data_IF_619855739294
#
_entry.id   IF_619855739294
#
_cell.length_a   1.000
_cell.length_b   1.000
_cell.length_c   1.000
_cell.angle_alpha   90.00
_cell.angle_beta   90.00
_cell.angle_gamma   90.00
#
_symmetry.space_group_name_H-M   'P 1'
#
loop_
_entity.id
_entity.type
_entity.pdbx_description
1 polymer ?
#
# COMPACT_ATOMS: atom_id res chain seq x y z
N UNK A 1 -6.36 31.81 -9.49
CA UNK A 1 -6.41 32.70 -10.34
C UNK A 1 -7.02 33.47 -9.77
N UNK A 2 -8.27 33.39 -9.91
CA UNK A 2 -9.73 34.25 -10.37
C UNK A 2 -9.39 35.15 -8.52
N UNK A 3 -9.46 33.96 -7.51
CA UNK A 3 -8.75 35.13 -6.27
C UNK A 3 -8.05 36.15 -5.43
N UNK A 4 -6.97 35.82 -6.73
CA UNK A 4 -5.88 37.14 -6.80
C UNK A 4 -6.19 38.10 -7.13
N UNK A 5 -6.65 38.24 -8.41
CA UNK A 5 -7.70 38.81 -9.64
C UNK A 5 -8.67 39.69 -8.89
N UNK A 6 -9.55 39.53 -7.96
CA UNK A 6 -10.43 39.21 -7.22
C UNK A 6 -10.00 40.48 -6.51
N UNK A 7 -8.37 40.57 -5.62
CA UNK A 7 -8.02 41.26 -4.39
C UNK A 7 -7.15 42.43 -5.34
N UNK A 8 -6.98 42.24 -6.65
CA UNK A 8 -6.32 43.48 -7.64
C UNK A 8 -4.59 42.84 -7.13
N UNK A 9 -4.46 41.72 -6.97
CA UNK A 9 -2.93 41.49 -6.67
C UNK A 9 -1.99 40.23 -7.45
N UNK A 10 -1.23 41.20 -8.16
CA UNK A 10 -0.42 40.13 -9.78
C UNK A 10 0.07 39.01 -8.50
N UNK A 11 0.15 37.85 -9.12
CA UNK A 11 0.80 36.92 -9.08
C UNK A 11 2.51 37.03 -8.23
N UNK A 12 3.44 38.02 -8.67
CA UNK A 12 4.28 38.32 -8.13
C UNK A 12 4.30 39.00 -7.30
N UNK A 13 3.29 39.91 -6.52
CA UNK A 13 3.04 39.98 -5.62
C UNK A 13 2.32 39.80 -4.56
N UNK A 14 2.39 38.25 -4.66
CA UNK A 14 1.52 37.64 -3.82
C UNK A 14 2.35 37.42 -2.39
N UNK A 15 2.07 37.48 -1.52
CA UNK A 15 2.72 37.31 -0.09
C UNK A 15 2.18 36.39 0.63
N UNK A 16 3.11 36.18 1.32
CA UNK A 16 2.54 34.63 2.47
C UNK A 16 1.29 35.00 3.20
N UNK A 17 1.39 36.12 3.76
CA UNK A 17 -0.74 36.35 4.23
C UNK A 17 -1.44 36.13 3.32
N UNK A 18 -1.45 36.18 2.18
CA UNK A 18 -2.14 36.01 0.99
C UNK A 18 -2.72 34.37 0.59
N UNK A 19 -1.60 33.79 0.84
CA UNK A 19 -1.83 32.58 0.79
C UNK A 19 -2.28 31.73 2.09
N UNK A 20 -2.25 32.31 3.25
CA UNK A 20 -2.47 31.77 4.87
C UNK A 20 -3.65 31.48 4.33
N UNK A 21 -4.57 32.90 3.79
CA UNK A 21 -5.88 34.02 4.19
C UNK A 21 -6.61 32.62 3.19
N UNK A 22 -5.85 32.56 2.00
CA UNK A 22 -6.73 31.88 0.83
C UNK A 22 -6.86 30.63 1.80
N UNK A 23 -5.85 29.87 2.24
CA UNK A 23 -6.04 28.61 2.79
C UNK A 23 -7.02 28.10 3.74
N UNK A 24 -7.06 29.65 4.70
CA UNK A 24 -8.18 29.64 5.27
C UNK A 24 -9.50 29.68 5.38
N UNK A 25 -9.71 30.07 3.38
CA UNK A 25 -11.20 29.75 3.24
C UNK A 25 -11.54 28.95 2.33
N UNK A 26 -10.70 27.86 2.18
CA UNK A 26 -10.89 26.92 1.24
C UNK A 26 -10.16 25.38 1.56
N UNK A 27 -11.17 24.71 1.09
CA UNK A 27 -11.45 22.93 1.30
C UNK A 27 -10.03 22.19 1.00
N UNK A 28 -9.57 21.25 1.53
CA UNK A 28 -8.32 20.52 1.65
C UNK A 28 -7.53 20.26 -0.14
N UNK A 29 -8.82 19.80 -0.87
CA UNK A 29 -8.49 19.54 -2.02
C UNK A 29 -8.09 20.82 -2.89
N UNK A 30 -8.43 21.92 -2.58
CA UNK A 30 -8.26 23.10 -3.43
C UNK A 30 -6.67 23.52 -2.85
N UNK A 31 -6.43 23.53 -1.19
CA UNK A 31 -5.19 23.25 -0.98
C UNK A 31 -3.85 22.77 -1.52
N UNK A 32 -4.04 21.60 -2.09
CA UNK A 32 -3.23 20.27 -2.87
C UNK A 32 -3.05 21.58 -4.17
N UNK A 33 -3.80 21.16 -4.91
CA UNK A 33 -3.40 22.11 -5.80
C UNK A 33 -2.88 23.39 -6.49
N UNK A 34 -3.23 24.31 -4.91
CA UNK A 34 -2.37 25.12 -5.22
C UNK A 34 -1.22 25.24 -4.37
N UNK A 35 -0.69 24.18 -3.93
CA UNK A 35 0.99 24.10 -4.09
C UNK A 35 1.23 23.51 -4.92
N UNK A 36 0.99 22.53 -5.69
CA UNK A 36 1.70 21.99 -6.67
C UNK A 36 1.96 23.30 -7.19
N UNK A 37 1.01 24.07 -7.89
CA UNK A 37 0.95 25.08 -8.45
C UNK A 37 2.43 26.27 -8.25
N UNK A 38 2.37 26.86 -6.45
CA UNK A 38 2.94 26.85 -5.71
C UNK A 38 4.27 27.01 -5.78
N UNK A 39 4.54 25.36 -5.89
CA UNK A 39 5.89 25.30 -5.78
C UNK A 39 6.16 25.29 -7.11
N UNK A 40 5.45 25.01 -8.37
CA UNK A 40 5.93 25.14 -9.48
C UNK A 40 6.59 26.61 -9.96
N UNK A 41 5.71 27.44 -9.26
CA UNK A 41 6.26 28.97 -9.54
C UNK A 41 7.79 29.12 -8.67
N UNK A 42 7.61 28.89 -7.99
CA UNK A 42 8.76 28.73 -7.06
C UNK A 42 9.76 28.52 -7.81
N UNK A 43 9.53 27.39 -8.43
CA UNK A 43 10.70 26.18 -9.05
C UNK A 43 11.17 27.44 -10.66
N UNK A 44 10.07 28.16 -11.32
CA UNK A 44 10.39 28.90 -12.30
C UNK A 44 10.23 30.84 -12.38
N UNK A 45 11.04 30.65 -10.61
CA UNK A 45 11.37 32.21 -10.19
C UNK A 45 10.07 32.84 -10.68
N UNK A 46 8.76 32.66 -10.61
CA UNK A 46 7.90 33.44 -11.46
C UNK A 46 7.02 34.12 -9.89
N UNK A 47 7.38 33.04 -8.43
CA UNK A 47 7.17 34.63 -7.45
C UNK A 47 7.97 34.15 -6.42
N UNK A 48 8.31 35.56 -5.63
CA UNK A 48 9.25 35.97 -4.35
C UNK A 48 9.24 34.35 -3.62
N UNK A 49 10.08 34.26 -2.89
CA UNK A 49 10.18 32.74 -2.30
C UNK A 49 8.84 32.93 -0.78
N UNK A 50 8.50 31.67 -1.44
CA UNK A 50 6.66 31.54 -0.11
C UNK A 50 7.12 30.59 0.89
N UNK A 51 7.04 30.32 1.76
CA UNK A 51 7.22 29.29 2.94
C UNK A 51 5.80 28.39 2.74
N UNK A 52 5.61 27.16 2.20
CA UNK A 52 4.75 26.44 2.24
C UNK A 52 4.95 25.19 3.82
N UNK A 53 3.59 25.68 4.47
CA UNK A 53 3.36 25.04 5.75
C UNK A 53 3.90 23.72 5.04
N UNK A 54 4.39 22.37 5.92
CA UNK A 54 4.17 20.62 5.37
C UNK A 54 2.64 21.03 6.06
N UNK A 55 2.18 20.03 5.04
CA UNK A 55 0.85 19.45 5.05
C UNK A 55 0.52 18.82 6.01
N UNK A 56 0.09 18.12 7.20
CA UNK A 56 -0.15 17.41 7.94
C UNK A 56 -0.75 16.07 7.10
N UNK A 57 0.08 15.11 6.40
CA UNK A 57 -0.46 13.71 6.11
C UNK A 57 -1.65 13.19 6.51
N UNK A 58 -2.24 13.58 6.31
CA UNK A 58 -3.78 13.15 6.76
C UNK A 58 -3.70 11.27 7.01
N UNK A 59 -3.21 10.97 7.79
CA UNK A 59 -3.19 9.30 8.36
C UNK A 59 -4.51 9.07 8.85
N UNK A 60 -5.51 8.69 8.03
CA UNK A 60 -6.57 7.88 8.04
C UNK A 60 -6.20 6.76 9.29
N UNK A 61 -7.08 7.09 10.18
CA UNK A 61 -6.99 6.60 11.21
C UNK A 61 -6.80 4.90 11.12
N UNK A 62 -6.55 3.88 11.54
CA UNK A 62 -6.22 2.72 11.19
C UNK A 62 -7.40 2.18 11.07
N UNK A 63 -8.02 1.32 10.45
CA UNK A 63 -8.74 0.16 11.07
C UNK A 63 -8.90 -0.81 12.27
N UNK A 64 -10.21 -0.43 13.04
CA UNK A 64 -9.93 -1.38 14.49
C UNK A 64 -9.87 -2.50 14.33
N UNK A 65 -8.61 -3.57 14.74
CA UNK A 65 -8.66 -5.19 14.71
C UNK A 65 -9.61 -5.90 14.42
N UNK A 66 -10.66 -5.37 14.89
CA UNK A 66 -12.14 -6.57 14.73
C UNK A 66 -12.80 -6.57 13.41
N UNK A 67 -12.71 -4.79 13.54
CA UNK A 67 -13.19 -4.72 12.02
C UNK A 67 -12.19 -5.13 10.88
N UNK A 68 -11.37 -4.97 10.57
CA UNK A 68 -10.02 -5.31 9.91
C UNK A 68 -10.14 -7.12 9.41
N UNK A 69 -10.17 -7.68 10.89
CA UNK A 69 -10.33 -9.17 10.65
C UNK A 69 -11.84 -9.68 10.16
N UNK A 70 -12.91 -8.75 10.44
CA UNK A 70 -13.88 -9.04 9.76
C UNK A 70 -14.08 -8.82 8.29
N UNK A 71 -13.29 -7.94 8.32
CA UNK A 71 -13.44 -7.95 6.59
C UNK A 71 -12.27 -8.62 5.95
N UNK A 72 -10.87 -9.04 6.15
CA UNK A 72 -10.76 -10.36 5.93
C UNK A 72 -11.84 -11.76 5.64
N UNK A 73 -12.35 -12.20 6.88
CA UNK A 73 -13.30 -12.85 6.87
C UNK A 73 -13.84 -13.25 5.82
N UNK A 74 -14.70 -11.92 5.74
CA UNK A 74 -16.11 -11.52 4.59
C UNK A 74 -15.01 -11.71 3.22
N UNK A 75 -14.08 -11.02 2.78
CA UNK A 75 -13.13 -11.25 1.71
C UNK A 75 -12.76 -12.93 1.53
N UNK A 76 -12.50 -13.28 2.40
CA UNK A 76 -12.30 -14.91 2.54
C UNK A 76 -13.32 -15.59 1.68
N UNK A 77 -14.62 -15.80 2.81
CA UNK A 77 -15.81 -16.54 2.47
C UNK A 77 -16.90 -16.06 1.47
N UNK A 78 -17.03 -14.41 1.32
CA UNK A 78 -18.03 -14.08 0.57
C UNK A 78 -18.11 -14.15 -1.12
N UNK A 79 -19.00 -14.80 -1.49
CA UNK A 79 -18.71 -15.38 -3.48
C UNK A 79 -19.47 -14.19 -4.02
N UNK A 80 -20.42 -13.41 -2.97
CA UNK A 80 -20.70 -12.66 -3.82
C UNK A 80 -19.87 -11.52 -4.53
N UNK A 81 -18.54 -11.30 -4.10
CA UNK A 81 -17.90 -10.53 -4.07
C UNK A 81 -17.25 -11.07 -5.12
N UNK A 82 -16.60 -10.24 -6.38
CA UNK A 82 -15.67 -10.89 -7.50
C UNK A 82 -14.23 -11.46 -6.85
N UNK A 83 -13.28 -12.69 -7.25
CA UNK A 83 -12.49 -13.57 -6.79
C UNK A 83 -11.50 -12.36 -6.92
N UNK A 84 -11.54 -11.45 -8.28
CA UNK A 84 -10.31 -10.37 -8.16
C UNK A 84 -10.14 -9.33 -6.96
N UNK A 85 -11.33 -8.92 -6.77
CA UNK A 85 -11.85 -7.83 -5.58
C UNK A 85 -11.35 -8.37 -4.21
N UNK A 86 -11.64 -9.72 -3.78
CA UNK A 86 -11.50 -10.70 -2.72
C UNK A 86 -10.06 -10.37 -3.05
N UNK A 87 -9.10 -11.03 -3.91
CA UNK A 87 -7.52 -11.74 -3.59
C UNK A 87 -6.60 -10.35 -3.34
N UNK A 88 -7.25 -9.00 -4.21
CA UNK A 88 -6.60 -7.73 -4.00
C UNK A 88 -6.41 -6.88 -2.39
N UNK A 89 -8.20 -7.35 -1.92
CA UNK A 89 -8.61 -6.39 -0.87
C UNK A 89 -7.55 -7.26 0.70
N UNK A 90 -7.08 -8.69 0.36
CA UNK A 90 -6.81 -9.55 0.99
C UNK A 90 -5.36 -9.65 0.79
N UNK A 91 -4.48 -9.13 0.00
CA UNK A 91 -3.31 -8.54 -0.11
C UNK A 91 -3.29 -7.26 0.23
N UNK A 92 -4.17 -6.28 0.69
CA UNK A 92 -3.60 -4.77 1.19
C UNK A 92 -4.12 -4.80 2.48
N UNK A 93 -4.83 -6.12 3.09
CA UNK A 93 -5.47 -5.80 4.66
C UNK A 93 -4.37 -7.14 5.46
N UNK A 94 -3.92 -8.03 4.60
CA UNK A 94 -3.13 -8.88 5.45
C UNK A 94 -1.77 -8.52 5.14
N UNK A 95 -1.14 -8.60 3.59
CA UNK A 95 0.81 -7.68 3.81
C UNK A 95 1.04 -6.48 3.76
N UNK A 96 -0.18 -5.56 4.19
CA UNK A 96 -0.15 -3.95 3.89
C UNK A 96 -0.18 -3.38 2.75
N UNK A 97 -0.06 -3.89 1.49
CA UNK A 97 0.34 -3.60 -0.23
C UNK A 97 -0.36 -2.65 -0.23
N UNK A 98 0.63 -1.24 -0.71
CA UNK A 98 -0.06 -0.31 -1.71
C UNK A 98 -0.92 -1.19 -3.36
N UNK A 99 -2.06 -0.63 -3.91
CA UNK A 99 -2.71 -1.08 -4.82
C UNK A 99 -2.07 -0.99 -6.15
N UNK A 100 -1.21 0.44 -5.88
CA UNK A 100 0.03 0.38 -7.06
C UNK A 100 1.09 -0.52 -7.28
N UNK A 101 1.24 -1.14 -6.16
CA UNK A 101 1.92 -2.43 -5.98
C UNK A 101 1.52 -3.56 -6.70
N UNK A 102 0.29 -3.78 -6.03
CA UNK A 102 -0.67 -4.59 -5.83
C UNK A 102 -1.10 -5.11 -7.34
N UNK A 103 -0.82 -3.79 -8.84
CA UNK A 103 -1.33 -3.90 -9.93
C UNK A 103 -0.06 -4.59 -10.65
N UNK A 104 1.22 -4.46 -10.31
CA UNK A 104 2.27 -4.47 -10.46
C UNK A 104 3.17 -6.24 -9.97
N UNK A 105 2.19 -6.96 -9.16
CA UNK A 105 2.36 -8.75 -9.39
C UNK A 105 2.37 -9.32 -10.43
N UNK A 106 3.10 -10.30 -10.55
CA UNK A 106 2.83 -11.48 -11.74
C UNK A 106 2.75 -12.74 -10.91
N UNK A 107 2.59 -13.53 -12.10
CA UNK A 107 2.21 -14.86 -11.32
C UNK A 107 3.82 -15.31 -11.33
N UNK A 108 5.09 -14.66 -11.40
CA UNK A 108 6.36 -15.53 -10.84
C UNK A 108 6.39 -15.17 -9.53
N UNK A 109 5.51 -14.25 -9.25
CA UNK A 109 5.78 -13.37 -7.66
C UNK A 109 5.26 -14.44 -6.28
N UNK A 110 3.83 -15.72 -7.59
CA UNK A 110 3.62 -16.32 -6.47
C UNK A 110 4.09 -17.60 -6.42
N UNK A 111 5.20 -18.41 -5.81
CA UNK A 111 5.85 -18.87 -5.27
C UNK A 111 5.33 -20.08 -4.52
N UNK A 112 4.92 -21.60 -5.31
CA UNK A 112 4.99 -22.48 -4.92
C UNK A 112 5.62 -23.17 -4.35
N UNK A 113 5.85 -23.99 -3.21
CA UNK A 113 6.61 -25.24 -3.04
C UNK A 113 6.71 -26.24 -1.76
N UNK A 114 6.75 -27.43 -1.35
CA UNK A 114 6.63 -28.58 -0.51
C UNK A 114 6.42 -27.59 0.51
N UNK A 115 6.48 -26.91 1.47
CA UNK A 115 6.14 -25.87 2.69
C UNK A 115 4.66 -24.87 2.05
N UNK A 116 4.59 -24.63 1.05
CA UNK A 116 3.17 -24.01 0.91
C UNK A 116 3.49 -22.75 -0.37
N UNK A 117 2.29 -21.86 -0.15
CA UNK A 117 2.61 -20.96 -1.10
C UNK A 117 3.53 -19.78 -0.57
N UNK A 118 4.52 -19.29 -1.28
CA UNK A 118 4.66 -17.62 -1.01
C UNK A 118 4.78 -16.56 -1.87
N UNK A 119 4.64 -15.14 -1.54
CA UNK A 119 4.66 -13.87 -1.92
C UNK A 119 5.68 -12.95 -2.40
N UNK A 120 5.85 -13.37 -2.97
CA UNK A 120 7.40 -12.02 -3.65
C UNK A 120 7.00 -10.61 -3.68
N UNK A 121 6.92 -10.43 -2.29
CA UNK A 121 6.94 -9.14 -2.13
C UNK A 121 8.08 -8.21 -2.17
N UNK A 122 8.91 -8.43 -1.14
CA UNK A 122 10.31 -7.97 -0.67
C UNK A 122 11.13 -9.69 -0.93
N UNK A 123 12.45 -9.59 0.32
CA UNK A 123 13.27 -10.82 0.72
C UNK A 123 13.11 -10.69 1.95
N UNK A 124 13.13 -11.81 2.68
CA UNK A 124 12.67 -12.94 2.03
C UNK A 124 10.94 -12.84 1.36
N UNK A 125 10.73 -13.88 0.58
CA UNK A 125 9.22 -14.04 0.13
C UNK A 125 8.54 -14.34 1.14
N UNK A 126 7.65 -13.69 1.11
CA UNK A 126 6.54 -14.25 2.52
C UNK A 126 5.27 -15.30 2.18
N UNK A 127 4.95 -15.92 3.71
CA UNK A 127 4.53 -16.89 3.32
C UNK A 127 2.71 -16.71 3.28
N UNK A 128 2.37 -17.23 2.63
CA UNK A 128 0.78 -17.44 1.88
C UNK A 128 -0.42 -17.88 3.24
N UNK A 129 -0.73 -17.75 4.23
CA UNK A 129 -1.58 -18.36 4.69
C UNK A 129 -2.83 -19.37 4.07
N UNK A 130 -2.73 -20.51 4.00
CA UNK A 130 -3.64 -21.79 3.45
C UNK A 130 -5.22 -21.44 2.96
N UNK A 131 -5.74 -20.59 3.74
CA UNK A 131 -7.23 -19.87 3.31
C UNK A 131 -6.90 -19.22 2.07
N UNK A 132 -6.12 -18.16 1.91
CA UNK A 132 -5.87 -17.31 1.26
C UNK A 132 -4.71 -17.95 -0.57
N UNK A 133 -4.15 -19.18 0.05
CA UNK A 133 -3.66 -19.89 -0.73
C UNK A 133 -4.38 -20.07 -1.80
N UNK A 134 -5.49 -21.17 -1.53
CA UNK A 134 -6.02 -21.56 -2.36
C UNK A 134 -7.26 -20.84 -3.32
N UNK A 135 -7.82 -19.37 -2.60
CA UNK A 135 -7.87 -17.97 -3.19
C UNK A 135 -7.71 -17.68 -4.29
N UNK A 136 -6.01 -17.65 -4.06
CA UNK A 136 -4.95 -16.65 -4.98
C UNK A 136 -4.60 -18.06 -5.57
N UNK A 137 -4.12 -19.44 -5.99
CA UNK A 137 -4.49 -20.19 -7.15
C UNK A 137 -5.78 -20.20 -7.68
N UNK A 138 -7.05 -20.15 -7.20
CA UNK A 138 -8.34 -20.37 -7.76
C UNK A 138 -8.43 -18.41 -8.64
N UNK A 139 -7.58 -17.57 -8.68
CA UNK A 139 -7.71 -16.98 -9.43
C UNK A 139 -6.60 -16.76 -10.36
N UNK A 140 -5.49 -17.35 -9.98
CA UNK A 140 -4.08 -17.55 -11.23
C UNK A 140 -5.25 -18.41 -12.07
N UNK A 141 -6.01 -19.08 -11.88
CA UNK A 141 -5.95 -20.18 -12.63
C UNK A 141 -7.21 -19.89 -13.75
N UNK A 142 -8.27 -18.78 -12.99
CA UNK A 142 -9.52 -17.98 -13.56
C UNK A 142 -9.63 -16.49 -13.82
N UNK A 143 -8.19 -15.69 -14.23
CA UNK A 143 -7.84 -14.27 -14.27
C UNK A 143 -8.95 -13.64 -15.41
N UNK A 144 -9.38 -12.83 -15.55
CA UNK A 144 -10.24 -12.30 -16.16
C UNK A 144 -8.86 -11.67 -17.68
N UNK A 145 -9.70 -11.35 -18.44
CA UNK A 145 -9.37 -10.64 -19.76
C UNK A 145 -8.00 -11.32 -20.16
N UNK A 146 -8.12 -12.87 -19.91
CA UNK A 146 -7.50 -13.43 -20.65
C UNK A 146 -7.34 -14.01 -22.23
N UNK A 147 -8.80 -13.82 -22.21
CA UNK A 147 -9.35 -14.89 -23.60
C UNK A 147 -9.25 -13.93 -24.77
N UNK A 148 -8.93 -12.97 -25.06
CA UNK A 148 -8.57 -11.51 -26.19
C UNK A 148 -7.03 -12.63 -26.66
N UNK A 149 -6.97 -12.84 -28.10
CA UNK A 149 -5.81 -13.19 -28.44
C UNK A 149 -4.59 -12.72 -28.52
N UNK A 150 -4.35 -11.33 -27.82
CA UNK A 150 -3.18 -10.70 -27.36
C UNK A 150 -2.86 -10.99 -26.02
N UNK A 151 -3.84 -11.20 -24.71
CA UNK A 151 -3.42 -11.15 -23.69
C UNK A 151 -3.53 -13.31 -23.00
N UNK A 152 -3.64 -13.78 -24.13
CA UNK A 152 -3.80 -15.45 -23.25
C UNK A 152 -2.13 -16.05 -22.77
N UNK A 153 -1.01 -14.92 -22.35
CA UNK A 153 0.06 -15.17 -22.05
C UNK A 153 0.26 -13.89 -20.89
N UNK A 154 -0.24 -13.39 -20.44
CA UNK A 154 -0.42 -11.97 -19.91
C UNK A 154 0.31 -12.86 -18.13
N UNK A 155 1.44 -12.07 -17.75
CA UNK A 155 2.38 -12.75 -16.62
C UNK A 155 1.83 -12.33 -15.57
N UNK A 156 1.21 -10.69 -15.73
CA UNK A 156 0.77 -10.17 -14.50
C UNK A 156 -0.51 -10.70 -13.65
N UNK A 157 -0.25 -10.71 -12.40
CA UNK A 157 -1.38 -11.41 -11.72
C UNK A 157 -2.93 -10.46 -11.57
N UNK A 158 -2.91 -9.67 -11.95
CA UNK A 158 -3.88 -8.37 -12.02
C UNK A 158 -3.94 -8.18 -13.84
N UNK A 159 -4.20 -8.50 -14.77
CA UNK A 159 -3.84 -8.39 -16.05
C UNK A 159 -4.98 -6.94 -16.38
N UNK A 160 -4.91 -5.86 -17.02
CA UNK A 160 -5.09 -5.34 -18.07
C UNK A 160 -6.01 -5.56 -19.15
N UNK A 161 -6.80 -4.65 -19.63
CA UNK A 161 -7.68 -4.56 -20.74
C UNK A 161 -6.90 -4.63 -22.31
N UNK A 162 -5.45 -4.14 -22.22
CA UNK A 162 -4.66 -3.69 -22.90
C UNK A 162 -3.66 -4.71 -22.95
N UNK A 163 -3.36 -5.74 -23.86
CA UNK A 163 -2.27 -6.51 -24.35
C UNK A 163 -1.24 -6.29 -23.39
N UNK A 164 -0.11 -7.36 -22.51
CA UNK A 164 1.09 -7.15 -22.12
C UNK A 164 0.92 -5.63 -20.65
N UNK A 165 0.07 -5.06 -20.40
CA UNK A 165 -0.20 -4.11 -19.45
C UNK A 165 -1.20 -4.91 -18.18
N UNK A 166 -0.60 -4.23 -17.07
CA UNK A 166 -1.39 -4.08 -15.82
C UNK A 166 -2.88 -3.32 -16.02
N UNK A 167 -3.27 -4.49 -14.92
CA UNK A 167 -5.01 -3.37 -14.57
C UNK A 167 -4.61 -1.81 -14.06
N UNK A 168 -5.35 -1.25 -14.32
CA UNK A 168 -5.02 0.40 -13.67
C UNK A 168 -5.04 0.24 -12.61
N UNK A 169 -4.24 0.98 -11.23
CA UNK A 169 -4.42 1.07 -9.79
C UNK A 169 -5.55 1.73 -9.79
N UNK A 170 -6.49 2.36 -10.41
CA UNK A 170 -7.64 3.48 -9.70
C UNK A 170 -8.65 2.61 -10.10
N UNK A 171 -9.05 1.97 -11.10
CA UNK A 171 -9.86 0.98 -11.37
C UNK A 171 -9.97 -0.49 -10.37
N UNK A 172 -8.47 -0.65 -9.93
CA UNK A 172 -8.09 -1.98 -8.69
C UNK A 172 -8.77 -0.83 -7.25
N UNK A 173 -8.51 0.08 -7.45
CA UNK A 173 -8.87 0.49 -5.87
C UNK A 173 -10.37 1.19 -6.00
N UNK A 174 -11.28 1.37 -7.41
CA UNK A 174 -12.31 1.67 -7.56
C UNK A 174 -13.31 0.20 -6.55
N UNK A 175 -12.68 -0.54 -7.05
CA UNK A 175 -13.72 -1.96 -7.08
C UNK A 175 -13.19 -2.33 -4.97
N UNK A 176 -11.86 -2.34 -4.69
CA UNK A 176 -11.53 -2.80 -3.67
C UNK A 176 -12.19 -1.43 -2.95
N UNK A 177 -12.16 -0.85 -2.74
CA UNK A 177 -12.92 0.81 -1.88
C UNK A 177 -14.66 0.14 -2.14
N UNK A 178 -15.44 0.05 -2.96
CA UNK A 178 -16.32 -0.44 -2.77
C UNK A 178 -16.80 -1.56 -1.74
N UNK A 179 -15.56 -2.68 -1.68
CA UNK A 179 -16.24 -3.71 -0.58
C UNK A 179 -15.82 -3.07 0.97
N UNK A 180 -15.17 -1.76 1.02
CA UNK A 180 -14.84 -1.45 2.13
C UNK A 180 -13.30 -1.51 2.65
N UNK A 181 -12.29 -2.32 2.09
CA UNK A 181 -11.15 -1.96 2.01
C UNK A 181 -10.22 -0.48 1.81
N UNK A 182 -9.60 0.34 2.70
CA UNK A 182 -9.30 1.42 2.38
C UNK A 182 -7.75 1.52 2.62
N UNK A 183 -7.22 2.84 2.40
CA UNK A 183 -5.88 2.82 3.48
C UNK A 183 -5.99 2.93 4.79
N UNK A 184 -7.03 3.24 5.20
CA UNK A 184 -7.23 2.89 6.86
C UNK A 184 -6.80 0.91 7.26
N UNK A 185 -7.53 0.25 6.40
CA UNK A 185 -7.32 -1.17 6.29
C UNK A 185 -5.55 -1.49 6.46
N UNK A 186 -5.04 -0.93 4.86
CA UNK A 186 -3.59 -0.81 4.49
C UNK A 186 -2.89 -0.72 6.43
N UNK A 187 -3.14 0.47 6.95
CA UNK A 187 -2.30 0.95 7.89
C UNK A 187 -2.50 0.22 8.80
N UNK A 188 -3.52 -0.41 9.16
CA UNK A 188 -3.97 -1.04 10.44
C UNK A 188 -3.55 -2.71 10.26
N UNK A 189 -2.63 -2.81 9.17
CA UNK A 189 -2.13 -4.55 8.65
C UNK A 189 -0.78 -4.30 8.72
N UNK A 190 -0.12 -2.39 8.30
CA UNK A 190 1.26 -2.19 8.66
C UNK A 190 1.71 -2.24 10.49
N UNK A 191 0.72 -1.53 10.71
CA UNK A 191 0.74 -1.17 12.39
C UNK A 191 0.90 -2.90 12.82
N UNK A 192 -0.21 -3.47 12.95
CA UNK A 192 -0.04 -4.93 13.26
C UNK A 192 1.33 -5.58 12.96
N UNK A 193 2.06 -5.93 12.12
CA UNK A 193 3.23 -6.20 11.66
C UNK A 193 4.01 -5.46 12.58
N UNK A 194 4.59 -4.27 12.55
CA UNK A 194 5.42 -3.74 14.07
C UNK A 194 4.89 -4.02 14.86
N UNK A 195 4.33 -4.44 15.77
CA UNK A 195 3.80 -4.61 17.37
C UNK A 195 4.16 -6.13 17.29
N UNK A 196 3.92 -7.22 16.37
CA UNK A 196 4.58 -8.66 16.36
C UNK A 196 6.64 -9.04 15.84
N UNK A 197 6.67 -8.48 14.35
CA UNK A 197 8.26 -8.17 14.23
C UNK A 197 8.60 -6.45 14.10
N UNK A 198 10.07 -7.07 14.30
CA UNK A 198 10.85 -5.85 14.29
C UNK A 198 10.96 -4.82 12.74
N UNK A 199 11.00 -3.35 13.22
CA UNK A 199 10.58 -2.92 11.87
C UNK A 199 11.34 -3.06 10.67
N UNK A 200 13.00 -3.51 10.76
CA UNK A 200 13.54 -4.02 9.94
C UNK A 200 13.29 -4.98 8.58
N UNK A 201 12.65 -6.56 9.54
CA UNK A 201 12.09 -7.22 8.91
C UNK A 201 11.10 -6.69 8.21
N UNK A 202 9.97 -6.18 8.72
CA UNK A 202 8.72 -5.68 7.78
C UNK A 202 9.19 -5.03 6.28
N UNK A 203 10.42 -4.24 7.08
CA UNK A 203 10.65 -3.79 5.65
C UNK A 203 11.35 -3.83 4.44
N UNK A 204 12.15 -5.42 4.95
CA UNK A 204 12.56 -6.08 4.00
C UNK A 204 11.46 -7.45 3.25
N UNK A 205 10.41 -8.07 3.88
CA UNK A 205 9.89 -8.89 3.71
C UNK A 205 8.51 -7.97 2.97
N UNK A 206 8.29 -7.11 3.38
CA UNK A 206 6.91 -6.68 2.71
C UNK A 206 7.30 -4.91 1.50
N UNK A 207 9.20 -5.23 1.43
CA UNK A 207 9.55 -3.85 0.66
C UNK A 207 8.94 -2.52 0.80
N UNK A 208 9.26 -2.34 2.38
CA UNK A 208 9.00 -0.92 2.60
C UNK A 208 10.33 -0.47 2.93
N UNK A 209 10.26 0.76 2.83
CA UNK A 209 11.44 1.92 3.13
C UNK A 209 11.58 1.80 4.63
N UNK A 210 12.61 1.22 5.05
CA UNK A 210 13.03 1.24 6.24
C UNK A 210 12.77 2.28 7.53
N UNK A 211 13.13 3.51 7.32
CA UNK A 211 12.71 5.16 7.68
C UNK A 211 10.95 4.84 7.93
N UNK A 212 10.40 4.21 6.97
CA UNK A 212 8.74 4.27 6.79
C UNK A 212 8.60 3.35 8.44
N UNK A 213 8.84 2.15 7.48
CA UNK A 213 8.92 1.57 8.89
C UNK A 213 9.08 1.72 10.70
N UNK A 214 10.26 2.46 10.50
CA UNK A 214 11.10 2.78 12.02
C UNK A 214 10.12 3.95 12.39
N UNK A 215 9.53 4.90 11.28
CA UNK A 215 8.73 5.96 11.83
C UNK A 215 7.29 5.23 12.50
N UNK A 216 6.59 4.36 11.62
CA UNK A 216 5.73 4.04 12.36
C UNK A 216 5.20 2.49 13.44
N UNK A 217 6.69 2.40 14.09
CA UNK A 217 6.96 1.36 14.93
C UNK A 217 7.21 2.28 16.05
N UNK A 218 7.44 3.48 16.07
CA UNK A 218 7.77 4.57 17.19
C UNK A 218 6.35 5.16 17.41
N UNK A 219 5.61 5.32 16.18
CA UNK A 219 4.21 6.11 16.73
C UNK A 219 3.46 5.43 17.10
N UNK A 220 3.81 3.78 16.92
CA UNK A 220 3.01 2.53 17.64
C UNK A 220 3.47 2.69 19.05
N UNK A 221 4.48 2.80 19.73
CA UNK A 221 5.23 2.64 20.75
C UNK A 221 5.76 1.38 20.95
N UNK A 222 5.84 0.78 19.78
CA UNK A 222 7.00 -0.70 19.52
C UNK A 222 8.52 -0.39 19.34
N UNK A 223 9.03 -0.73 20.92
CA UNK A 223 10.12 -0.65 21.48
C UNK A 223 10.86 -1.83 20.82
N UNK A 224 11.28 -1.86 19.24
CA UNK A 224 12.66 -2.78 19.06
C UNK A 224 13.95 -3.18 19.65
N UNK A 225 14.02 -1.76 20.58
CA UNK A 225 15.25 -1.16 20.87
C UNK A 225 16.55 -2.08 20.88
N UNK A 226 16.72 -3.34 21.23
CA UNK A 226 17.19 -4.21 21.37
C UNK A 226 17.79 -5.30 19.58
N UNK A 227 16.47 -5.31 19.04
CA UNK A 227 16.80 -5.91 17.53
C UNK A 227 18.18 -5.40 16.67
N UNK A 228 19.04 -5.98 16.71
CA UNK A 228 20.38 -5.72 16.08
C UNK A 228 19.95 -6.14 14.42
N UNK A 229 19.80 -5.53 13.62
CA UNK A 229 19.45 -6.19 12.21
C UNK A 229 20.79 -6.56 11.80
N UNK A 230 21.05 -7.87 11.82
CA UNK A 230 21.83 -9.06 11.07
C UNK A 230 21.98 -9.09 9.78
N UNK A 231 22.95 -9.09 9.38
CA UNK A 231 23.19 -9.79 7.64
C UNK A 231 22.02 -10.48 7.30
N UNK A 232 21.36 -10.87 7.13
CA UNK A 232 20.23 -12.20 6.39
C UNK A 232 20.65 -12.52 4.88
N UNK A 233 21.73 -12.01 4.72
CA UNK A 233 21.83 -12.93 3.33
C UNK A 233 22.66 -14.04 3.16
N UNK A 234 22.65 -14.69 4.74
CA UNK A 234 23.12 -16.04 4.80
C UNK A 234 21.89 -16.55 5.90
N UNK A 235 21.37 -17.56 4.60
CA UNK A 235 20.02 -18.61 5.31
C UNK A 235 21.11 -19.94 6.18
N UNK A 236 20.55 -19.70 7.56
CA UNK A 236 21.02 -20.73 8.52
C UNK A 236 20.92 -22.21 7.68
N UNK A 237 22.27 -22.72 7.58
CA UNK A 237 21.79 -24.10 7.48
C UNK A 237 21.55 -24.79 8.97
N UNK A 238 20.37 -25.43 8.89
CA UNK A 238 20.68 -26.56 9.85
C UNK A 238 19.21 -26.32 10.99
N UNK A 239 18.39 -25.77 10.65
CA UNK A 239 17.05 -25.00 11.60
C UNK A 239 16.26 -26.81 11.41
N UNK A 240 16.75 -27.42 12.25
CA UNK A 240 15.33 -29.13 12.36
C UNK A 240 14.70 -28.43 13.87
N UNK A 241 13.61 -28.58 13.66
CA UNK A 241 12.23 -28.57 14.99
C UNK A 241 12.41 -29.74 15.90
N UNK A 242 12.79 -29.14 17.06
CA UNK A 242 12.79 -30.20 18.33
C UNK A 242 11.29 -30.73 18.50
N UNK A 243 11.54 -31.75 18.52
CA UNK A 243 10.26 -32.98 18.56
C UNK A 243 10.22 -32.57 20.44
N UNK A 244 9.19 -32.43 20.52
CA UNK A 244 7.97 -32.54 22.01
C UNK A 244 7.93 -33.63 22.08
N UNK A 245 9.13 -34.67 22.96
CA UNK A 245 7.95 -35.61 23.62
C UNK A 245 6.75 -35.17 24.49
N UNK A 246 6.05 -36.45 25.11
CA UNK A 246 5.11 -36.64 26.52
C UNK A 246 4.11 -36.10 25.46
N UNK A 247 2.68 -37.07 26.38
CA UNK A 247 2.52 -38.61 26.81
C UNK A 247 1.76 -39.15 25.93
#
# INVERSE_FOLDING_TARGET
MTWLAERGTALGDCRQADVDLWRAQHHQHARNALRAFLTWCASGNHIRSIELPKQPINQAQPLGQDQRTRLLGRLLTDEDIPLRTRVAGIIVLLYAQPLTRIVRLTVDDVVCNDDGVLLRLGEPPTPVPAAFAELLQRWISSRDNMNTATNRDSTWLFPGRKAGQPMNPDGLAAIVHQVGVTTAGRAAAIRQHLAETPAPVVADALHYHHKTTTRIASESGSDWSRYAAGDHTRSPTGWTPRRTLDS
#
